data_IF_278611294376
#
_entry.id   IF_278611294376
#
_cell.length_a   1.000
_cell.length_b   1.000
_cell.length_c   1.000
_cell.angle_alpha   90.00
_cell.angle_beta   90.00
_cell.angle_gamma   90.00
#
_symmetry.space_group_name_H-M   'P 1'
#
loop_
_entity.id
_entity.type
_entity.pdbx_description
1 polymer ?
#
# COMPACT_ATOMS: atom_id res chain seq x y z
N UNK A 1 14.21 -29.96 33.75
CA UNK A 1 14.70 -28.29 33.68
C UNK A 1 14.28 -27.87 32.10
N UNK A 2 13.47 -26.87 32.21
CA UNK A 2 12.95 -26.06 30.96
C UNK A 2 14.06 -25.67 30.04
N UNK A 3 12.69 -25.60 28.49
CA UNK A 3 13.33 -24.42 27.48
C UNK A 3 12.05 -24.44 27.16
N UNK A 4 11.06 -23.09 27.51
CA UNK A 4 9.83 -22.78 27.50
C UNK A 4 10.74 -20.87 26.91
N UNK A 5 11.19 -20.55 25.78
CA UNK A 5 11.38 -19.22 25.47
C UNK A 5 11.56 -19.55 23.88
N UNK A 6 10.73 -19.72 23.08
CA UNK A 6 10.98 -19.27 21.87
C UNK A 6 9.61 -18.83 20.95
N UNK A 7 7.84 -19.32 21.52
CA UNK A 7 6.74 -19.27 20.84
C UNK A 7 6.13 -17.55 21.30
N UNK A 8 6.61 -17.02 22.26
CA UNK A 8 5.95 -16.07 22.26
C UNK A 8 6.55 -14.52 21.28
N UNK A 9 7.27 -14.46 20.15
CA UNK A 9 7.75 -13.60 19.74
C UNK A 9 6.88 -14.09 18.11
N UNK A 10 6.70 -14.81 17.96
CA UNK A 10 5.80 -14.85 16.21
C UNK A 10 4.53 -14.82 16.62
N UNK A 11 3.68 -15.12 17.49
CA UNK A 11 2.27 -14.61 17.78
C UNK A 11 2.04 -13.90 17.69
N UNK A 12 3.13 -12.51 18.35
CA UNK A 12 2.60 -11.40 18.88
C UNK A 12 2.66 -10.69 17.06
N UNK A 13 3.74 -10.79 16.73
CA UNK A 13 4.03 -10.18 15.35
C UNK A 13 2.77 -10.55 14.31
N UNK A 14 2.50 -11.47 14.43
CA UNK A 14 0.97 -12.41 13.31
C UNK A 14 0.32 -11.58 13.70
N UNK A 15 -0.28 -10.97 15.00
CA UNK A 15 -1.38 -10.56 15.44
C UNK A 15 -1.34 -8.88 14.86
N UNK A 16 -0.16 -8.64 14.85
CA UNK A 16 0.19 -7.15 14.32
C UNK A 16 -0.24 -6.67 13.05
N UNK A 17 0.61 -8.10 12.57
CA UNK A 17 0.78 -7.99 10.82
C UNK A 17 -0.97 -7.72 10.06
N UNK A 18 -1.36 -8.58 10.90
CA UNK A 18 -3.03 -8.89 10.73
C UNK A 18 -3.80 -7.58 10.99
N UNK A 19 -3.54 -6.65 12.35
CA UNK A 19 -4.60 -5.59 12.78
C UNK A 19 -3.84 -4.47 11.72
N UNK A 20 -2.96 -4.65 11.20
CA UNK A 20 -2.18 -3.27 10.15
C UNK A 20 -2.86 -4.03 8.96
N UNK A 21 -2.15 -4.54 8.14
CA UNK A 21 -3.00 -5.09 6.64
C UNK A 21 -4.37 -5.43 6.47
N UNK A 22 -5.34 -5.57 7.26
CA UNK A 22 -6.68 -6.17 7.35
C UNK A 22 -8.03 -4.70 7.02
N UNK A 23 -6.77 -3.92 7.12
CA UNK A 23 -8.10 -2.23 6.78
C UNK A 23 -6.90 -1.64 6.29
N UNK A 24 -7.88 -0.85 5.33
CA UNK A 24 -7.01 0.38 4.45
C UNK A 24 -6.52 1.60 5.46
N UNK A 25 -7.42 2.52 6.50
CA UNK A 25 -7.42 3.17 6.99
C UNK A 25 -6.26 2.91 8.21
N UNK A 26 -6.08 1.78 8.50
CA UNK A 26 -4.82 1.72 9.38
C UNK A 26 -3.81 1.51 8.83
N UNK A 27 -3.49 0.94 7.43
CA UNK A 27 -2.58 1.21 6.59
C UNK A 27 -1.75 2.64 6.29
N UNK A 28 -2.94 3.02 6.07
CA UNK A 28 -2.91 4.65 5.88
C UNK A 28 -2.32 5.69 7.18
N UNK A 29 -2.43 4.98 8.17
CA UNK A 29 -2.14 5.71 9.39
C UNK A 29 -0.81 5.43 9.56
N UNK A 30 -0.53 4.12 9.55
CA UNK A 30 1.23 3.72 9.69
C UNK A 30 2.02 4.09 8.96
N UNK A 31 1.36 4.38 7.31
CA UNK A 31 2.15 5.02 6.28
C UNK A 31 2.34 6.67 6.93
N UNK A 32 1.26 7.34 6.91
CA UNK A 32 1.48 8.77 7.85
C UNK A 32 2.40 8.59 9.02
N UNK A 33 2.49 7.90 9.52
CA UNK A 33 3.28 7.93 11.21
C UNK A 33 4.77 7.43 10.88
N UNK A 34 4.96 6.38 9.64
CA UNK A 34 6.61 6.60 9.14
C UNK A 34 7.02 7.77 8.76
N UNK A 35 6.02 8.40 7.41
CA UNK A 35 6.45 9.44 6.69
C UNK A 35 6.69 10.76 7.86
N UNK A 36 6.29 10.49 9.06
CA UNK A 36 6.30 11.68 10.57
C UNK A 36 7.45 11.31 11.63
N UNK A 37 8.11 10.73 11.26
CA UNK A 37 9.37 10.28 12.80
C UNK A 37 8.67 9.47 13.27
N UNK A 38 7.46 8.58 13.21
CA UNK A 38 6.43 7.96 13.87
C UNK A 38 5.95 8.40 15.14
N UNK A 39 5.47 9.60 15.10
CA UNK A 39 4.47 10.14 15.68
C UNK A 39 3.74 11.80 14.75
N UNK A 40 2.38 11.47 15.75
CA UNK A 40 1.19 12.68 14.08
C UNK A 40 -0.09 12.86 15.51
N UNK A 41 -0.28 13.87 15.41
CA UNK A 41 -1.50 14.56 16.03
C UNK A 41 -3.18 13.63 14.71
N UNK A 42 -3.62 13.27 15.78
CA UNK A 42 -5.19 12.42 15.33
C UNK A 42 -5.43 13.39 14.03
N UNK A 43 -5.55 14.60 14.36
CA UNK A 43 -6.68 15.35 12.95
C UNK A 43 -5.54 15.41 11.80
N UNK A 44 -4.44 15.18 11.98
CA UNK A 44 -3.25 15.00 10.72
C UNK A 44 -3.56 14.33 10.17
N UNK A 45 -3.66 13.04 11.24
CA UNK A 45 -4.01 11.66 10.33
C UNK A 45 -5.13 11.19 9.77
N UNK A 46 -6.43 11.62 10.02
CA UNK A 46 -7.41 12.23 9.78
C UNK A 46 -7.67 13.06 8.34
N UNK A 47 -6.98 13.80 8.63
CA UNK A 47 -6.88 14.81 7.21
C UNK A 47 -6.27 14.14 5.80
N UNK A 48 -5.24 13.14 5.99
CA UNK A 48 -4.27 12.93 5.62
C UNK A 48 -5.40 11.43 4.98
N UNK A 49 -6.12 10.68 5.70
CA UNK A 49 -6.77 9.48 5.24
C UNK A 49 -7.87 10.27 4.77
N UNK A 50 -8.74 11.27 4.75
CA UNK A 50 -9.87 11.59 4.02
C UNK A 50 -9.46 12.18 2.91
N UNK A 51 -8.50 12.67 2.64
CA UNK A 51 -7.86 13.21 1.65
C UNK A 51 -6.95 11.96 0.58
N UNK A 52 -7.10 10.77 0.80
CA UNK A 52 -6.83 9.54 0.48
C UNK A 52 -7.90 8.74 -0.17
N UNK A 53 -8.71 8.99 0.55
CA UNK A 53 -9.99 8.41 0.25
C UNK A 53 -10.89 9.28 -0.83
N UNK A 54 -10.63 10.42 -1.35
CA UNK A 54 -10.75 11.36 -1.87
C UNK A 54 -11.94 12.15 -2.25
N UNK A 55 -12.57 12.42 -0.59
CA UNK A 55 -13.47 12.99 0.09
C UNK A 55 -13.13 14.18 1.75
N UNK A 56 -12.94 15.30 1.35
CA UNK A 56 -12.39 15.89 2.61
C UNK A 56 -13.47 17.04 3.06
N UNK A 57 -15.09 16.38 2.58
CA UNK A 57 -16.02 17.06 3.14
C UNK A 57 -15.57 16.78 4.82
N UNK A 58 -16.37 17.81 5.68
CA UNK A 58 -16.19 18.24 7.40
C UNK A 58 -17.00 16.70 7.82
N UNK A 59 -18.09 16.51 6.92
CA UNK A 59 -18.77 15.04 7.33
C UNK A 59 -17.93 13.45 7.49
N UNK A 60 -17.04 13.35 6.26
CA UNK A 60 -16.50 12.36 6.01
C UNK A 60 -15.75 12.66 7.29
N UNK A 61 -14.64 14.03 7.09
CA UNK A 61 -13.35 13.76 8.38
C UNK A 61 -14.10 13.23 9.80
N UNK A 62 -15.32 14.31 9.88
CA UNK A 62 -16.11 13.26 11.25
C UNK A 62 -16.02 11.81 11.42
N UNK A 63 -16.62 11.13 9.95
CA UNK A 63 -16.69 9.84 10.00
C UNK A 63 -15.47 8.76 10.33
N UNK A 64 -14.97 9.49 9.46
CA UNK A 64 -12.91 8.69 9.79
C UNK A 64 -12.80 9.30 11.06
N UNK A 65 -12.84 10.45 11.82
CA UNK A 65 -12.51 10.27 12.81
C UNK A 65 -12.87 9.75 13.84
N UNK A 66 -13.91 9.13 13.79
CA UNK A 66 -14.92 8.50 14.64
C UNK A 66 -14.94 7.21 14.58
N UNK A 67 -13.94 6.27 13.15
CA UNK A 67 -13.88 5.20 12.89
C UNK A 67 -12.02 4.80 13.41
N UNK A 68 -11.27 6.20 13.96
CA UNK A 68 -9.90 5.97 13.90
C UNK A 68 -10.28 5.88 15.38
N UNK A 69 -10.98 6.57 16.32
CA UNK A 69 -11.15 6.10 17.96
C UNK A 69 -11.69 4.96 18.53
N UNK A 70 -12.75 4.80 17.59
CA UNK A 70 -13.69 3.37 18.17
C UNK A 70 -13.24 2.50 17.75
N UNK A 71 -12.70 2.25 16.74
CA UNK A 71 -12.50 0.79 16.36
C UNK A 71 -10.78 1.05 16.13
N UNK A 72 -10.41 1.76 14.84
CA UNK A 72 -9.08 0.96 14.73
C UNK A 72 -7.39 1.52 15.77
N UNK A 73 -7.73 2.74 16.34
CA UNK A 73 -6.84 2.68 17.13
C UNK A 73 -6.83 1.75 18.72
N UNK A 74 -7.91 1.67 19.25
CA UNK A 74 -8.09 0.47 20.28
C UNK A 74 -7.46 -0.95 19.58
N UNK A 75 -7.55 -1.34 18.63
CA UNK A 75 -7.07 -2.57 17.58
C UNK A 75 -5.75 -2.45 18.15
N UNK A 76 -5.27 -1.49 17.06
CA UNK A 76 -3.41 -1.19 17.21
C UNK A 76 -2.69 -0.97 18.44
N UNK A 77 -3.13 -0.51 19.16
CA UNK A 77 -2.91 -0.17 20.88
C UNK A 77 -2.53 -1.53 21.48
N UNK A 78 -3.98 -2.64 21.11
CA UNK A 78 -4.33 -4.29 21.91
C UNK A 78 -2.98 -4.64 20.89
N UNK A 79 -2.74 -4.31 20.05
CA UNK A 79 -1.28 -5.25 18.83
C UNK A 79 -0.09 -4.62 19.73
N UNK A 80 0.17 -3.40 20.60
CA UNK A 80 1.20 -3.60 20.58
C UNK A 80 1.87 -2.55 19.75
N UNK A 81 1.19 -1.97 18.78
CA UNK A 81 1.62 -1.29 17.26
C UNK A 81 1.66 0.43 17.34
N UNK A 82 0.54 0.81 18.14
CA UNK A 82 0.75 2.01 18.22
C UNK A 82 0.54 2.62 20.20
N UNK A 83 0.72 4.24 20.34
CA UNK A 83 0.48 4.48 21.87
C UNK A 83 -0.73 5.19 21.24
N UNK A 84 -1.87 5.94 22.11
CA UNK A 84 -2.21 7.15 21.72
C UNK A 84 -2.74 8.00 23.07
N UNK A 85 -1.90 8.84 22.85
CA UNK A 85 -2.00 9.70 24.17
C UNK A 85 -1.99 11.05 24.17
N UNK A 86 -3.08 12.37 24.32
CA UNK A 86 -3.68 13.32 24.50
C UNK A 86 -3.83 13.71 23.19
N UNK A 87 -4.18 12.57 22.36
CA UNK A 87 -4.81 13.72 20.51
C UNK A 87 -3.75 12.93 19.54
N UNK A 88 -2.09 12.79 20.60
CA UNK A 88 -1.30 12.50 19.68
C UNK A 88 -1.09 10.45 19.52
N UNK A 89 -1.21 9.87 18.22
CA UNK A 89 -0.49 8.65 17.99
C UNK A 89 1.12 8.58 17.81
N UNK A 90 1.66 7.39 18.54
CA UNK A 90 2.77 7.32 18.73
C UNK A 90 2.71 5.83 18.03
N UNK A 91 3.98 5.80 17.09
CA UNK A 91 4.01 4.33 16.45
C UNK A 91 5.39 3.84 17.40
N UNK A 92 5.39 2.57 18.11
CA UNK A 92 6.21 1.82 18.86
C UNK A 92 6.71 0.86 18.44
N UNK A 93 6.10 -0.16 17.72
CA UNK A 93 6.49 -1.04 16.66
C UNK A 93 5.93 -1.54 15.42
N UNK A 94 6.32 -2.13 14.23
CA UNK A 94 6.12 -2.43 12.51
C UNK A 94 6.55 -3.56 13.13
N UNK A 95 5.47 -4.69 12.73
CA UNK A 95 6.30 -6.06 12.05
C UNK A 95 7.34 -6.25 10.92
N UNK A 96 8.44 -6.76 10.73
CA UNK A 96 8.79 -6.59 9.16
C UNK A 96 8.89 -7.12 7.88
N UNK A 97 7.27 -7.72 8.48
CA UNK A 97 6.63 -8.08 7.29
C UNK A 97 5.56 -7.05 6.70
N UNK A 98 5.15 -6.01 7.68
CA UNK A 98 4.28 -4.68 7.12
C UNK A 98 5.31 -3.88 6.81
N UNK A 99 6.78 -4.09 6.83
CA UNK A 99 7.51 -3.19 6.41
C UNK A 99 7.61 -2.94 5.17
N UNK A 100 8.23 -4.86 4.77
CA UNK A 100 8.10 -5.11 3.31
C UNK A 100 7.20 -5.30 2.29
N UNK A 101 5.61 -5.78 2.90
CA UNK A 101 4.90 -4.98 1.91
C UNK A 101 4.31 -3.76 1.87
N UNK A 102 4.49 -3.00 2.78
CA UNK A 102 4.18 -1.29 2.52
C UNK A 102 5.38 -1.03 1.35
N UNK A 103 6.59 -1.39 1.18
CA UNK A 103 7.85 -0.79 0.48
C UNK A 103 7.24 -1.50 -0.72
N UNK A 104 6.73 -2.84 -0.74
CA UNK A 104 6.79 -3.21 -2.45
C UNK A 104 5.18 -2.86 -3.01
N UNK A 105 4.53 -2.24 -2.16
CA UNK A 105 3.26 -1.42 -3.00
C UNK A 105 3.16 0.13 -2.58
N UNK A 106 4.52 0.81 -2.63
CA UNK A 106 4.80 2.16 -2.99
C UNK A 106 4.81 2.43 -4.42
N UNK A 107 4.06 3.44 -4.85
CA UNK A 107 3.02 3.59 -5.87
C UNK A 107 3.55 4.17 -7.31
N UNK A 108 4.91 4.24 -7.11
CA UNK A 108 6.20 4.74 -8.10
C UNK A 108 6.20 4.01 -8.97
N UNK A 109 6.41 2.28 -8.58
CA UNK A 109 6.61 1.49 -9.43
C UNK A 109 6.18 1.78 -10.70
N UNK A 110 7.31 1.49 -11.87
CA UNK A 110 6.44 1.33 -13.07
C UNK A 110 6.13 0.10 -13.30
N UNK A 111 4.47 0.91 -13.84
CA UNK A 111 3.46 -0.05 -14.11
C UNK A 111 4.00 -1.16 -15.30
N UNK A 112 3.75 -2.60 -14.55
CA UNK A 112 4.53 -3.43 -15.77
C UNK A 112 3.62 -3.28 -17.15
N UNK A 113 1.98 -2.83 -17.39
CA UNK A 113 1.92 -2.53 -18.69
C UNK A 113 3.14 -0.82 -19.19
N UNK A 114 2.89 -0.32 -18.81
CA UNK A 114 4.24 0.90 -19.24
C UNK A 114 4.99 0.10 -20.05
N UNK A 115 6.26 -0.84 -19.04
CA UNK A 115 6.98 -1.52 -19.50
C UNK A 115 6.87 -2.25 -20.46
N UNK A 116 5.65 -2.91 -20.81
CA UNK A 116 5.40 -3.85 -21.71
C UNK A 116 5.00 -2.87 -23.03
N UNK A 117 4.33 -1.48 -22.95
CA UNK A 117 4.47 -0.94 -24.03
C UNK A 117 5.55 -0.10 -24.52
N UNK A 118 6.46 0.47 -23.88
CA UNK A 118 7.83 1.04 -24.13
C UNK A 118 8.30 -0.14 -24.76
N UNK A 119 8.72 -1.51 -24.14
CA UNK A 119 9.49 -3.09 -24.84
C UNK A 119 8.49 -3.10 -26.45
N UNK A 120 7.68 -3.13 -26.59
CA UNK A 120 6.57 -2.98 -27.83
C UNK A 120 7.13 -2.52 -28.86
N UNK A 121 6.67 -1.19 -28.38
CA UNK A 121 7.50 0.14 -29.32
C UNK A 121 9.05 -0.03 -29.86
N UNK A 122 10.19 -0.44 -29.23
CA UNK A 122 11.15 -0.75 -29.35
C UNK A 122 11.55 -1.75 -30.28
N UNK A 123 10.36 -2.73 -29.99
CA UNK A 123 10.81 -3.77 -31.27
C UNK A 123 10.03 -3.43 -32.56
N UNK A 124 8.65 -2.62 -32.72
CA UNK A 124 8.04 -2.26 -33.96
C UNK A 124 9.01 -1.06 -34.96
N UNK A 125 9.70 -0.19 -33.89
CA UNK A 125 10.95 0.38 -34.11
C UNK A 125 11.89 -0.39 -35.37
N UNK A 126 12.72 -1.55 -34.80
CA UNK A 126 13.81 -2.09 -34.94
C UNK A 126 13.29 -3.31 -35.81
N UNK A 127 11.72 -3.88 -35.70
CA UNK A 127 11.19 -4.32 -37.15
C UNK A 127 10.95 -3.80 -38.59
N UNK A 128 11.09 -2.46 -38.18
CA UNK A 128 10.92 -1.57 -39.71
C UNK A 128 11.92 -1.43 -39.64
N UNK A 129 13.08 -0.76 -38.99
CA UNK A 129 14.23 -0.51 -39.66
C UNK A 129 15.32 -1.59 -40.42
N UNK A 130 14.90 -2.92 -39.45
CA UNK A 130 15.17 -4.44 -39.76
C UNK A 130 14.18 -4.88 -41.33
N UNK A 131 13.35 -4.71 -41.89
CA UNK A 131 12.47 -5.24 -42.44
C UNK A 131 11.96 -6.54 -42.23
N UNK A 132 11.78 -6.57 -41.32
CA UNK A 132 11.35 -7.91 -40.74
C UNK A 132 10.38 -7.85 -40.45
N UNK A 133 9.34 -8.20 -41.24
CA UNK A 133 7.98 -8.74 -41.13
C UNK A 133 7.66 -9.70 -40.15
N UNK A 134 7.74 -10.66 -39.63
CA UNK A 134 7.74 -11.91 -38.53
C UNK A 134 7.37 -10.97 -37.10
N UNK A 135 8.91 -10.01 -37.42
CA UNK A 135 9.45 -9.56 -35.80
C UNK A 135 8.33 -7.97 -35.41
N UNK A 136 7.62 -7.41 -36.63
CA UNK A 136 6.71 -6.47 -36.57
C UNK A 136 5.50 -6.77 -36.59
N UNK A 137 4.73 -8.39 -36.91
CA UNK A 137 3.79 -9.01 -36.64
C UNK A 137 3.83 -9.17 -34.95
N UNK A 138 5.01 -9.57 -34.84
CA UNK A 138 4.53 -10.38 -32.92
C UNK A 138 5.15 -9.17 -32.08
N UNK A 139 5.56 -8.11 -32.72
CA UNK A 139 5.76 -6.74 -31.79
C UNK A 139 4.56 -5.78 -31.64
N UNK A 140 3.06 -6.17 -32.60
CA UNK A 140 2.25 -6.03 -32.72
C UNK A 140 0.97 -6.36 -31.68
N UNK A 141 1.16 -8.23 -32.00
CA UNK A 141 0.22 -8.97 -31.31
C UNK A 141 0.42 -8.13 -29.66
N UNK A 142 1.94 -8.40 -29.55
CA UNK A 142 2.44 -8.40 -28.05
C UNK A 142 2.09 -6.61 -27.26
N UNK A 143 1.63 -6.07 -28.04
CA UNK A 143 1.49 -4.45 -27.93
C UNK A 143 -0.21 -4.55 -27.75
N UNK A 144 -0.96 -5.07 -28.53
CA UNK A 144 -2.32 -5.63 -28.49
C UNK A 144 -2.81 -5.95 -27.00
N UNK A 145 -2.14 -7.49 -26.76
CA UNK A 145 -2.04 -7.98 -25.18
C UNK A 145 -2.04 -7.10 -24.17
N UNK A 146 -0.90 -6.34 -24.37
CA UNK A 146 -0.36 -5.25 -23.12
C UNK A 146 -1.36 -4.28 -23.33
N UNK A 147 -2.19 -3.74 -24.00
CA UNK A 147 -3.29 -2.80 -23.99
C UNK A 147 -4.93 -3.33 -23.25
N UNK A 148 -4.79 -4.74 -23.57
CA UNK A 148 -6.03 -5.47 -23.35
C UNK A 148 -5.87 -5.86 -21.85
N UNK A 149 -4.46 -5.91 -21.23
CA UNK A 149 -4.07 -6.51 -19.88
C UNK A 149 -4.40 -5.13 -19.30
N UNK A 150 -3.74 -3.61 -19.48
CA UNK A 150 -4.24 -2.58 -18.53
C UNK A 150 -5.65 -2.11 -18.72
N UNK A 151 -6.16 -2.48 -19.91
CA UNK A 151 -7.64 -2.00 -19.79
C UNK A 151 -8.38 -2.82 -18.54
N UNK A 152 -8.00 -4.17 -18.90
CA UNK A 152 -8.84 -5.09 -17.19
C UNK A 152 -8.03 -4.57 -16.27
N UNK A 153 -6.95 -4.35 -15.71
CA UNK A 153 -6.94 -4.28 -14.36
C UNK A 153 -7.38 -2.47 -13.71
N UNK A 154 -7.50 -1.24 -15.11
CA UNK A 154 -7.82 0.08 -14.84
C UNK A 154 -9.31 -0.55 -14.81
N UNK A 155 -10.23 -1.44 -14.84
CA UNK A 155 -11.65 -1.72 -14.53
C UNK A 155 -12.01 -1.77 -12.85
N UNK A 156 -10.74 -2.72 -12.06
CA UNK A 156 -10.61 -3.18 -11.04
C UNK A 156 -10.48 -2.18 -9.59
N UNK A 157 -9.59 -0.90 -10.16
CA UNK A 157 -9.32 0.04 -9.37
C UNK A 157 -10.84 1.06 -9.30
#
# INVERSE_FOLDING_TARGET
MGINASTTGYGDSMGATTAILGNDRRMLMIEFLQERDGHAELRDIVGYIAEKEGDTDRRHRKSVYVSLVQTHIPKLEREGVIAFNHGVVTLLKIPDDVTVYMEVVNKHDISWSAFYMGTSLTFIAAGWYLKNLPLLLAAIVYLAISVVHHRKISRLI
#
